data_IF_749681947129
#
_entry.id   IF_749681947129
#
_cell.length_a   1.000
_cell.length_b   1.000
_cell.length_c   1.000
_cell.angle_alpha   90.00
_cell.angle_beta   90.00
_cell.angle_gamma   90.00
#
_symmetry.space_group_name_H-M   'P 1'
#
loop_
_entity.id
_entity.type
_entity.pdbx_description
1 polymer ?
#
# COMPACT_ATOMS: atom_id res chain seq x y z
N UNK A 1 12.78 -8.14 4.18
CA UNK A 1 11.09 -8.83 4.40
C UNK A 1 11.39 -9.55 5.58
N UNK A 2 11.08 -9.37 6.48
CA UNK A 2 11.31 -10.26 7.72
C UNK A 2 10.04 -11.50 7.95
N UNK A 3 10.10 -12.48 8.16
CA UNK A 3 9.51 -13.75 8.19
C UNK A 3 8.71 -13.79 9.47
N UNK A 4 6.98 -14.00 9.61
CA UNK A 4 6.28 -13.89 10.58
C UNK A 4 5.24 -15.04 10.15
N UNK A 5 5.01 -16.30 10.80
CA UNK A 5 4.09 -17.66 9.96
C UNK A 5 3.82 -16.94 8.40
N UNK A 6 2.87 -16.94 8.28
CA UNK A 6 2.45 -17.17 6.88
C UNK A 6 2.08 -15.47 5.96
N UNK A 7 3.19 -14.74 7.12
CA UNK A 7 3.27 -13.39 6.45
C UNK A 7 4.51 -12.78 6.59
N UNK A 8 4.47 -11.40 5.88
CA UNK A 8 6.03 -10.79 6.31
C UNK A 8 5.70 -9.15 7.10
N UNK A 9 6.98 -8.94 7.80
CA UNK A 9 6.71 -7.52 7.99
C UNK A 9 7.90 -6.92 7.20
N UNK A 10 8.15 -5.91 6.59
CA UNK A 10 8.47 -4.85 5.72
C UNK A 10 8.69 -3.75 6.48
N UNK A 11 10.47 -3.90 6.88
CA UNK A 11 11.26 -2.82 6.94
C UNK A 11 11.05 -1.41 6.09
N UNK A 12 11.10 -0.02 5.95
CA UNK A 12 10.67 0.50 5.11
C UNK A 12 12.07 1.55 5.73
N UNK A 13 13.08 2.15 5.11
CA UNK A 13 13.75 3.73 5.08
C UNK A 13 13.86 4.45 4.62
N UNK A 14 13.80 5.72 4.51
CA UNK A 14 14.39 6.64 3.30
C UNK A 14 15.54 7.38 4.07
N UNK A 15 16.31 7.44 2.22
CA UNK A 15 17.40 7.75 1.96
C UNK A 15 17.17 9.16 1.74
N UNK A 16 16.17 9.65 1.47
CA UNK A 16 15.88 10.90 0.96
C UNK A 16 14.47 11.49 1.72
N UNK A 17 14.88 12.91 1.59
CA UNK A 17 13.46 13.84 2.01
C UNK A 17 12.58 14.09 0.77
N UNK A 18 11.71 14.20 1.31
CA UNK A 18 10.10 14.44 0.33
C UNK A 18 9.67 13.04 -0.37
N UNK A 19 10.18 11.76 0.13
CA UNK A 19 9.56 10.47 -0.44
C UNK A 19 8.51 10.11 0.28
N UNK A 20 7.47 9.57 0.11
CA UNK A 20 6.65 8.81 0.95
C UNK A 20 6.80 8.41 2.14
N UNK A 21 7.27 7.61 2.14
CA UNK A 21 7.92 7.01 3.46
C UNK A 21 8.57 8.52 4.55
N UNK A 22 9.50 9.13 3.86
CA UNK A 22 10.34 10.31 4.84
C UNK A 22 8.80 11.22 5.03
N UNK A 23 8.04 11.85 4.35
CA UNK A 23 6.93 12.54 4.56
C UNK A 23 5.90 11.75 5.63
N UNK A 24 5.98 10.34 5.60
CA UNK A 24 4.82 9.98 6.68
C UNK A 24 5.67 9.57 8.02
N UNK A 25 6.93 9.36 7.97
CA UNK A 25 7.39 9.74 9.21
C UNK A 25 7.33 10.49 10.07
N UNK A 26 8.08 12.10 9.25
CA UNK A 26 8.18 13.30 9.24
C UNK A 26 6.37 13.46 10.22
N UNK A 27 5.66 12.93 9.62
CA UNK A 27 4.32 13.64 10.37
C UNK A 27 3.34 12.49 11.57
N UNK A 28 4.08 11.38 10.98
CA UNK A 28 3.10 10.38 12.49
C UNK A 28 4.59 9.71 13.50
N UNK A 29 5.72 10.18 13.13
CA UNK A 29 6.82 9.26 13.82
C UNK A 29 7.16 7.86 12.88
N UNK A 30 7.95 7.09 13.40
CA UNK A 30 8.26 5.98 12.97
C UNK A 30 6.30 4.81 13.28
N UNK A 31 6.13 4.47 12.70
CA UNK A 31 4.65 3.81 12.61
C UNK A 31 4.48 2.69 11.36
N UNK A 32 2.92 1.86 11.41
CA UNK A 32 2.58 1.03 10.61
C UNK A 32 2.18 2.49 9.45
N UNK A 33 2.46 1.67 8.28
CA UNK A 33 2.87 2.83 6.91
C UNK A 33 1.68 2.05 6.17
N UNK A 34 1.33 1.22 5.95
CA UNK A 34 0.47 0.36 4.78
C UNK A 34 0.56 -1.18 5.47
N UNK A 35 -0.85 -1.55 4.82
CA UNK A 35 -0.96 -3.08 4.74
C UNK A 35 -1.18 -3.77 3.75
N UNK A 36 -0.20 -4.82 2.84
CA UNK A 36 -0.10 -5.34 1.60
C UNK A 36 -0.96 -7.04 2.19
N UNK A 37 -2.20 -6.99 0.69
CA UNK A 37 -2.87 -8.41 1.10
C UNK A 37 -2.51 -8.90 -0.58
N UNK A 38 -2.10 -10.40 -0.44
CA UNK A 38 -1.90 -10.80 -1.71
C UNK A 38 -2.90 -11.06 -2.38
N UNK A 39 -2.87 -10.94 -3.58
CA UNK A 39 -4.06 -11.50 -4.27
C UNK A 39 -4.03 -12.20 -5.70
N UNK A 40 -4.83 -13.50 -6.14
CA UNK A 40 -4.52 -14.27 -7.33
C UNK A 40 -4.46 -13.85 -8.33
N UNK A 41 -5.55 -12.87 -8.98
CA UNK A 41 -5.15 -11.53 -9.88
C UNK A 41 -5.79 -10.43 -9.53
N UNK A 42 -5.17 -9.11 -9.91
CA UNK A 42 -5.04 -7.97 -9.56
C UNK A 42 -5.82 -7.48 -10.39
N UNK A 43 -6.07 -7.41 -11.82
CA UNK A 43 -7.07 -6.40 -12.17
C UNK A 43 -8.54 -7.09 -11.74
N UNK A 44 -8.82 -8.75 -11.44
CA UNK A 44 -10.23 -8.45 -11.17
C UNK A 44 -10.59 -8.09 -9.68
N UNK A 45 -9.24 -8.15 -8.74
CA UNK A 45 -9.22 -7.29 -7.32
C UNK A 45 -9.96 -6.08 -7.73
N UNK A 46 -8.86 -5.55 -8.54
CA UNK A 46 -9.51 -4.05 -8.63
C UNK A 46 -10.74 -3.65 -9.16
N UNK A 47 -10.90 -4.67 -10.12
CA UNK A 47 -12.56 -4.55 -10.55
C UNK A 47 -12.96 -4.49 -9.51
N UNK A 48 -13.81 -5.75 -8.75
CA UNK A 48 -14.37 -5.77 -7.68
C UNK A 48 -13.98 -4.73 -6.35
N UNK A 49 -13.05 -3.90 -6.29
CA UNK A 49 -12.64 -2.75 -5.41
C UNK A 49 -13.55 -1.31 -6.61
N UNK A 50 -13.58 -1.27 -7.58
CA UNK A 50 -14.35 -0.09 -8.08
C UNK A 50 -15.63 -0.43 -8.17
N UNK A 51 -15.88 -1.70 -8.48
CA UNK A 51 -17.73 -1.61 -7.86
C UNK A 51 -18.08 -1.62 -6.55
N UNK A 52 -17.18 -2.08 -5.64
CA UNK A 52 -17.52 -1.35 -4.03
C UNK A 52 -17.04 0.22 -3.79
N UNK A 53 -17.41 1.26 -5.09
CA UNK A 53 -16.96 2.32 -4.38
C UNK A 53 -15.72 2.93 -3.73
N UNK A 54 -14.58 1.97 -4.06
CA UNK A 54 -13.38 2.49 -3.46
C UNK A 54 -12.51 3.23 -3.93
N UNK A 55 -12.04 4.70 -3.87
CA UNK A 55 -11.46 4.91 -4.00
C UNK A 55 -9.65 4.69 -3.99
N UNK A 56 -9.25 4.45 -5.82
CA UNK A 56 -7.60 4.10 -5.48
C UNK A 56 -6.63 5.45 -5.29
N UNK A 57 -5.70 5.22 -5.53
CA UNK A 57 -5.07 6.09 -5.11
C UNK A 57 -4.41 6.64 -6.67
N UNK A 58 -3.86 5.45 -7.38
CA UNK A 58 -3.16 5.04 -8.60
C UNK A 58 -4.10 4.46 -9.92
N UNK A 59 -4.32 4.82 -11.23
CA UNK A 59 -5.00 4.72 -11.74
C UNK A 59 -4.29 3.22 -12.86
N UNK A 60 -3.69 3.27 -12.99
CA UNK A 60 -2.24 2.22 -13.49
C UNK A 60 -1.67 1.94 -12.10
N UNK A 61 -1.41 0.04 -12.66
CA UNK A 61 -0.60 -0.68 -11.42
C UNK A 61 0.60 -0.16 -11.29
N UNK A 62 1.60 0.16 -10.57
CA UNK A 62 2.43 0.41 -9.95
C UNK A 62 3.64 -0.97 -9.38
N UNK A 63 4.94 -1.21 -10.00
CA UNK A 63 5.86 -1.96 -9.45
C UNK A 63 6.18 -1.56 -8.09
N UNK A 64 6.04 -2.04 -6.98
CA UNK A 64 6.59 -1.08 -5.97
C UNK A 64 7.57 -2.67 -4.95
N UNK A 65 8.90 -2.15 -5.34
CA UNK A 65 9.81 -2.46 -4.52
C UNK A 65 9.91 -4.47 -5.03
N UNK A 66 8.44 -5.11 -5.03
CA UNK A 66 8.95 -6.68 -5.60
C UNK A 66 7.76 -6.98 -5.94
N UNK A 67 6.53 -5.88 -5.71
CA UNK A 67 4.75 -6.15 -6.10
C UNK A 67 3.85 -5.54 -6.87
N UNK A 68 3.36 -6.16 -7.56
CA UNK A 68 2.35 -5.10 -8.67
C UNK A 68 1.38 -4.94 -7.62
N UNK A 69 0.99 -3.51 -7.30
CA UNK A 69 0.12 -3.55 -5.96
C UNK A 69 -0.58 -1.68 -6.48
N UNK A 70 -1.43 -1.59 -6.09
CA UNK A 70 -2.72 -0.71 -5.91
C UNK A 70 -2.78 -0.28 -4.34
N UNK A 71 -2.99 1.19 -4.05
CA UNK A 71 -3.01 1.57 -2.99
C UNK A 71 -4.55 1.84 -2.81
N UNK A 72 -5.30 1.84 -1.99
CA UNK A 72 -6.41 2.50 -1.67
C UNK A 72 -6.96 3.72 -0.92
N UNK A 73 -7.34 4.76 -1.43
CA UNK A 73 -7.31 6.23 -0.65
C UNK A 73 -7.82 6.10 0.65
N UNK A 74 -7.16 6.58 2.07
CA UNK A 74 -7.55 6.97 3.34
C UNK A 74 -8.79 7.32 3.40
N UNK A 75 -9.39 7.60 2.38
CA UNK A 75 -10.40 8.57 2.36
C UNK A 75 -11.75 7.36 1.65
N UNK A 76 -11.31 5.80 1.53
CA UNK A 76 -12.33 5.10 1.01
C UNK A 76 -12.81 4.56 2.46
N UNK A 77 -11.87 4.58 3.72
CA UNK A 77 -12.73 3.64 4.31
C UNK A 77 -13.52 4.10 5.82
N UNK A 78 -14.27 5.29 5.03
CA UNK A 78 -15.22 6.43 5.99
C UNK A 78 -16.63 6.34 4.98
N UNK A 79 -17.31 5.46 4.95
CA UNK A 79 -18.71 5.45 4.91
C UNK A 79 -19.50 5.89 5.81
#
# INVERSE_FOLDING_TARGET
>A
MYPVGDTYIEILESKKKGTEVSNWIDQHGESLFHICLEVDDIDAALFELRQKDVRLIDKNTAYWACQLAHRVSRSSVNG
#
